data_IF_575486681726
#
_entry.id   IF_575486681726
#
_cell.length_a   1.000
_cell.length_b   1.000
_cell.length_c   1.000
_cell.angle_alpha   90.00
_cell.angle_beta   90.00
_cell.angle_gamma   90.00
#
_symmetry.space_group_name_H-M   'P 1'
#
loop_
_entity.id
_entity.type
_entity.pdbx_description
1 polymer ?
#
# COMPACT_ATOMS: atom_id res chain seq x y z
N UNK A 1 45.58 8.18 6.96
CA UNK A 1 44.82 6.63 7.34
C UNK A 1 43.32 6.40 6.26
N UNK A 2 43.25 5.25 5.91
CA UNK A 2 41.75 5.76 5.21
C UNK A 2 40.65 5.25 5.95
N UNK A 3 39.59 6.30 5.16
CA UNK A 3 38.63 6.21 5.98
C UNK A 3 37.89 5.01 6.05
N UNK A 4 37.70 4.19 5.27
CA UNK A 4 37.15 2.64 5.64
C UNK A 4 37.67 1.92 6.12
N UNK A 5 37.02 0.93 6.74
CA UNK A 5 37.43 -0.82 7.22
C UNK A 5 37.61 -1.53 6.02
N UNK A 6 38.73 -2.24 6.24
CA UNK A 6 38.73 -3.11 4.90
C UNK A 6 37.69 -4.43 5.33
N UNK A 7 36.71 -4.25 4.17
CA UNK A 7 35.75 -4.98 3.89
C UNK A 7 35.74 -6.08 2.14
N UNK A 8 35.26 -7.51 2.30
CA UNK A 8 35.38 -7.90 1.14
C UNK A 8 33.96 -7.89 0.47
N UNK A 9 33.70 -8.15 -0.95
CA UNK A 9 33.15 -8.48 -1.62
C UNK A 9 31.92 -9.63 -0.84
N UNK A 10 32.84 -10.78 -0.92
CA UNK A 10 31.99 -11.87 -0.32
C UNK A 10 31.66 -11.69 1.12
N UNK A 11 31.92 -11.02 1.80
CA UNK A 11 31.26 -10.28 2.67
C UNK A 11 29.85 -9.02 2.84
N UNK A 12 29.84 -8.40 2.08
CA UNK A 12 29.20 -7.50 1.51
C UNK A 12 27.61 -8.71 1.05
N UNK A 13 27.95 -9.07 -0.09
CA UNK A 13 27.00 -10.73 -0.05
C UNK A 13 26.39 -11.33 0.25
N UNK A 14 27.55 -11.76 2.11
CA UNK A 14 26.77 -12.65 2.84
C UNK A 14 26.03 -11.96 3.99
N UNK A 15 26.26 -10.42 4.14
CA UNK A 15 25.61 -9.72 4.34
C UNK A 15 24.15 -9.82 4.26
N UNK A 16 24.00 -8.97 2.76
CA UNK A 16 22.76 -9.24 2.23
C UNK A 16 22.22 -10.39 2.38
N UNK A 17 22.80 -11.21 1.70
CA UNK A 17 21.98 -12.94 1.76
C UNK A 17 20.83 -13.18 2.65
N UNK A 18 22.18 -13.14 3.72
CA UNK A 18 21.56 -13.54 5.51
C UNK A 18 20.51 -12.80 5.86
N UNK A 19 20.87 -11.47 5.86
CA UNK A 19 19.68 -10.65 6.25
C UNK A 19 18.67 -10.35 5.47
N UNK A 20 18.60 -10.45 4.16
CA UNK A 20 17.52 -10.89 3.28
C UNK A 20 16.86 -12.11 4.03
N UNK A 21 17.46 -13.29 3.44
CA UNK A 21 17.21 -14.30 3.51
C UNK A 21 15.72 -14.79 5.19
N UNK A 22 16.44 -13.90 6.46
CA UNK A 22 16.32 -14.28 7.32
C UNK A 22 15.02 -13.40 7.45
N UNK A 23 14.65 -12.26 6.89
CA UNK A 23 13.85 -11.70 6.58
C UNK A 23 12.58 -11.95 6.06
N UNK A 24 12.97 -12.28 4.87
CA UNK A 24 12.17 -12.86 3.82
C UNK A 24 11.34 -14.04 4.94
N UNK A 25 11.79 -14.95 5.07
CA UNK A 25 11.68 -16.76 6.55
C UNK A 25 10.72 -15.92 6.88
N UNK A 26 10.21 -15.15 8.23
CA UNK A 26 9.88 -14.32 9.06
C UNK A 26 8.68 -13.66 8.70
N UNK A 27 8.79 -13.39 7.25
CA UNK A 27 7.61 -12.56 6.54
C UNK A 27 6.67 -13.20 5.84
N UNK A 28 7.03 -14.67 5.47
CA UNK A 28 6.03 -15.61 4.64
C UNK A 28 4.88 -15.89 5.67
N UNK A 29 4.74 -15.67 6.94
CA UNK A 29 3.54 -14.96 7.69
C UNK A 29 3.41 -13.92 8.24
N UNK A 30 2.68 -13.16 8.48
CA UNK A 30 1.87 -11.79 9.01
C UNK A 30 0.86 -11.58 9.34
N UNK A 31 0.39 -10.54 10.24
CA UNK A 31 -0.86 -10.42 11.20
C UNK A 31 -1.26 -9.57 9.64
N UNK A 32 -1.10 -8.78 8.83
CA UNK A 32 -1.16 -7.73 7.69
C UNK A 32 -0.68 -7.98 6.72
N UNK A 33 -0.89 -8.01 5.58
CA UNK A 33 -0.23 -8.02 4.45
C UNK A 33 -1.00 -6.71 3.65
N UNK A 34 -0.09 -5.69 3.05
CA UNK A 34 -0.98 -4.81 2.32
C UNK A 34 -0.28 -4.56 0.89
N UNK A 35 -0.81 -4.39 -0.03
CA UNK A 35 -0.49 -4.95 -1.16
C UNK A 35 -0.62 -3.42 -1.93
N UNK A 36 0.19 -2.76 -1.91
CA UNK A 36 0.65 -1.44 -2.67
C UNK A 36 1.29 -0.55 -1.97
N UNK A 37 2.70 0.15 -2.48
CA UNK A 37 2.92 1.03 -1.01
C UNK A 37 2.90 2.55 -1.02
N UNK A 38 1.84 2.92 -2.07
CA UNK A 38 0.90 4.17 -2.35
C UNK A 38 0.67 4.93 -0.90
N UNK A 39 -0.09 5.91 -0.92
CA UNK A 39 -0.33 7.07 0.16
C UNK A 39 -1.28 6.10 1.43
N UNK A 40 -2.21 5.73 0.92
CA UNK A 40 -3.07 4.73 1.85
C UNK A 40 -2.61 3.81 2.15
N UNK A 41 -1.30 2.73 1.59
CA UNK A 41 -1.18 1.50 1.97
C UNK A 41 -0.26 1.95 3.10
N UNK A 42 0.94 3.26 2.68
CA UNK A 42 1.85 3.68 3.81
C UNK A 42 1.38 3.78 5.29
N UNK A 43 -0.15 4.66 5.01
CA UNK A 43 -0.56 5.32 6.19
C UNK A 43 -1.38 3.79 7.15
N UNK A 44 -1.47 2.91 6.25
CA UNK A 44 -2.30 1.89 6.97
C UNK A 44 -1.46 0.93 7.80
N UNK A 45 -0.03 0.58 6.83
CA UNK A 45 0.39 0.01 7.50
C UNK A 45 1.76 0.80 9.08
N UNK A 46 1.56 2.11 8.54
CA UNK A 46 2.19 2.43 10.10
C UNK A 46 1.51 2.53 11.20
N UNK A 47 0.32 3.05 10.79
CA UNK A 47 -0.45 2.93 12.05
C UNK A 47 -0.92 1.33 12.72
N UNK A 48 -1.04 0.16 11.50
CA UNK A 48 -1.16 -0.93 12.14
C UNK A 48 0.04 -1.42 13.43
N UNK A 49 1.00 -1.29 12.36
CA UNK A 49 3.14 -1.49 12.93
C UNK A 49 3.03 -0.66 14.52
N UNK A 50 2.46 0.65 14.14
CA UNK A 50 2.75 1.53 15.48
C UNK A 50 2.03 0.18 16.91
N UNK A 51 0.64 -0.31 16.36
CA UNK A 51 -0.16 -1.05 16.85
C UNK A 51 0.43 -2.09 17.27
N UNK A 52 1.47 -2.28 16.96
CA UNK A 52 2.57 -3.77 17.38
C UNK A 52 2.23 -5.16 16.50
N UNK A 53 1.48 -4.79 15.19
CA UNK A 53 1.07 -5.78 14.24
C UNK A 53 2.71 -6.00 13.35
N UNK A 54 2.57 -7.54 13.16
CA UNK A 54 3.71 -7.95 11.82
C UNK A 54 3.17 -7.48 10.49
N UNK A 55 3.35 -6.05 10.23
CA UNK A 55 3.30 -5.58 8.62
C UNK A 55 4.18 -5.82 7.46
N UNK A 56 4.05 -6.33 6.21
CA UNK A 56 4.41 -6.52 4.99
C UNK A 56 3.54 -5.81 4.15
N UNK A 57 4.58 -4.94 3.64
CA UNK A 57 3.86 -3.99 2.80
C UNK A 57 4.61 -4.91 1.70
N UNK A 58 4.07 -5.18 0.21
CA UNK A 58 4.40 -5.69 -1.25
C UNK A 58 4.36 -4.47 -2.21
N UNK A 59 5.42 -4.12 -3.04
CA UNK A 59 5.47 -3.22 -3.78
C UNK A 59 5.68 -3.12 -5.63
N UNK A 60 5.19 -2.85 -6.58
CA UNK A 60 5.65 -3.44 -7.92
C UNK A 60 6.99 -2.89 -8.34
N UNK A 61 7.12 -1.46 -7.94
CA UNK A 61 8.02 -0.89 -8.06
C UNK A 61 9.53 -0.63 -7.10
N UNK A 62 10.29 -0.09 -7.88
CA UNK A 62 11.85 -0.86 -7.05
C UNK A 62 11.72 1.12 -5.79
N UNK A 63 10.67 1.89 -5.98
CA UNK A 63 10.29 2.81 -5.45
C UNK A 63 9.26 2.19 -4.38
N UNK A 64 8.88 3.29 -2.90
CA UNK A 64 7.69 3.37 -2.26
C UNK A 64 7.23 4.97 -2.56
N UNK A 65 5.89 5.00 -2.19
CA UNK A 65 4.76 6.35 -2.19
C UNK A 65 4.09 5.93 -3.31
N UNK A 66 4.02 5.59 -4.55
CA UNK A 66 3.17 5.19 -5.23
C UNK A 66 3.12 6.51 -6.24
N UNK A 67 1.94 7.19 -6.57
CA UNK A 67 1.67 8.06 -7.26
C UNK A 67 1.67 9.60 -6.43
N UNK A 68 1.83 9.90 -4.76
CA UNK A 68 1.89 10.97 -4.53
C UNK A 68 3.20 11.57 -4.36
N UNK A 69 4.30 11.03 -5.36
CA UNK A 69 5.48 11.94 -5.42
C UNK A 69 5.19 13.09 -6.42
N UNK A 70 4.58 13.34 -7.18
CA UNK A 70 3.80 14.13 -8.38
C UNK A 70 2.61 14.50 -8.23
N UNK A 71 2.16 16.14 -7.76
CA UNK A 71 0.36 16.32 -7.92
C UNK A 71 0.29 16.23 -9.97
N UNK A 72 -0.58 17.33 -10.37
CA UNK A 72 -1.61 17.25 -11.36
C UNK A 72 -0.45 17.59 -12.53
N UNK A 73 -0.58 16.43 -13.47
CA UNK A 73 0.23 17.11 -14.84
C UNK A 73 2.11 17.62 -14.74
N UNK A 74 2.59 16.54 -14.06
CA UNK A 74 3.62 16.49 -13.65
C UNK A 74 4.41 17.68 -12.90
N UNK A 75 3.68 18.28 -12.41
CA UNK A 75 4.01 19.29 -11.29
C UNK A 75 4.30 18.93 -10.15
N UNK A 76 5.01 19.06 -9.18
CA UNK A 76 5.52 18.33 -7.68
C UNK A 76 4.77 18.89 -6.83
N UNK A 77 3.82 19.58 -6.94
CA UNK A 77 3.10 20.53 -5.73
C UNK A 77 1.36 19.39 -5.51
N UNK A 78 1.14 18.72 -4.36
CA UNK A 78 0.33 17.92 -3.96
C UNK A 78 -0.85 18.77 -3.23
N UNK A 79 -1.99 18.51 -3.46
CA UNK A 79 -3.14 19.32 -2.62
C UNK A 79 -3.83 18.47 -1.57
N UNK A 80 -4.04 18.79 -0.40
CA UNK A 80 -4.91 18.26 0.43
C UNK A 80 -6.14 19.41 1.24
N UNK A 81 -7.30 18.20 1.30
CA UNK A 81 -8.47 19.33 1.92
C UNK A 81 -8.88 19.26 3.41
N UNK A 82 -8.82 19.96 3.85
CA UNK A 82 -9.54 19.87 5.23
C UNK A 82 -10.31 18.46 5.87
N UNK A 83 -9.80 17.67 6.50
CA UNK A 83 -8.91 18.21 7.68
C UNK A 83 -7.54 17.16 7.83
N UNK A 84 -7.29 16.81 6.38
CA UNK A 84 -5.96 16.10 5.89
C UNK A 84 -4.80 16.73 6.56
N UNK A 85 -4.71 18.11 6.63
CA UNK A 85 -3.65 18.93 6.54
C UNK A 85 -3.31 18.26 8.04
N UNK A 86 -3.90 18.15 9.13
CA UNK A 86 -3.30 17.23 10.06
C UNK A 86 -2.40 16.31 10.08
N UNK A 87 -2.87 15.30 9.32
CA UNK A 87 -1.33 14.32 8.54
C UNK A 87 -0.33 14.73 8.12
N UNK A 88 -0.72 15.65 8.00
CA UNK A 88 0.73 16.59 7.50
C UNK A 88 1.53 17.28 8.39
N UNK A 89 0.71 18.30 9.44
CA UNK A 89 1.19 18.36 11.01
C UNK A 89 1.69 17.34 11.57
N UNK A 90 1.29 15.86 11.74
CA UNK A 90 1.77 14.66 12.57
C UNK A 90 3.02 14.34 11.78
N UNK A 91 2.75 14.17 10.56
CA UNK A 91 4.58 14.03 10.00
C UNK A 91 5.38 14.77 10.10
N UNK A 92 5.53 16.35 10.28
CA UNK A 92 5.84 17.26 10.33
C UNK A 92 6.29 17.69 8.77
N UNK A 93 5.96 17.94 7.45
CA UNK A 93 5.22 18.04 6.33
C UNK A 93 5.45 19.44 6.28
N UNK A 94 5.94 20.07 5.82
CA UNK A 94 5.71 21.82 5.75
C UNK A 94 4.19 21.92 5.07
N UNK A 95 3.03 22.88 5.20
CA UNK A 95 2.57 23.14 4.35
C UNK A 95 2.15 24.63 4.17
N UNK A 96 1.48 25.08 2.64
CA UNK A 96 0.53 26.39 2.98
C UNK A 96 -0.45 26.17 2.35
N UNK A 97 -1.51 26.85 2.93
CA UNK A 97 -3.00 27.34 2.68
C UNK A 97 -3.26 27.87 1.89
N UNK A 98 -3.49 27.13 0.63
CA UNK A 98 -3.45 28.29 -0.77
C UNK A 98 -4.68 28.83 -0.48
N UNK A 99 -5.74 28.70 0.21
CA UNK A 99 -7.26 28.58 0.36
C UNK A 99 -7.78 28.20 1.57
N UNK A 100 -8.99 28.87 1.80
CA UNK A 100 -9.62 27.99 3.56
C UNK A 100 -10.01 26.45 2.93
N UNK A 101 -9.23 25.71 3.73
CA UNK A 101 -9.58 24.46 3.40
C UNK A 101 -8.93 23.72 2.69
N UNK A 102 -7.91 24.12 1.88
CA UNK A 102 -7.07 23.55 0.70
C UNK A 102 -5.56 24.17 1.11
N UNK A 103 -4.96 23.13 1.46
CA UNK A 103 -3.60 22.72 1.63
C UNK A 103 -2.82 22.58 0.36
N UNK A 104 -1.50 22.91 0.18
CA UNK A 104 -0.07 22.47 -0.73
C UNK A 104 0.81 22.25 -0.01
N UNK A 105 1.60 20.93 -0.34
CA UNK A 105 3.04 20.96 -0.22
C UNK A 105 3.77 20.21 -1.27
N UNK A 106 4.84 20.24 -0.50
CA UNK A 106 5.95 19.14 -1.92
C UNK A 106 5.88 17.66 -1.86
N UNK A 107 5.21 17.56 -3.07
CA UNK A 107 4.87 15.84 -3.27
C UNK A 107 6.37 14.74 -2.84
N UNK A 108 7.23 15.24 -3.20
CA UNK A 108 8.54 14.85 -2.41
C UNK A 108 8.60 15.08 -0.79
N UNK A 109 8.20 15.51 -0.22
CA UNK A 109 8.51 16.36 1.13
C UNK A 109 7.76 14.96 1.78
N UNK A 110 6.26 14.96 1.51
CA UNK A 110 5.64 14.40 2.26
C UNK A 110 5.49 12.86 1.94
N UNK A 111 6.32 12.38 0.87
CA UNK A 111 5.70 11.55 0.21
C UNK A 111 7.61 10.63 1.35
N UNK A 112 8.39 11.16 1.47
CA UNK A 112 9.51 10.85 2.43
C UNK A 112 9.29 10.80 3.26
N UNK A 113 8.59 11.33 4.27
CA UNK A 113 8.05 11.99 5.57
C UNK A 113 7.46 10.32 5.90
N UNK A 114 6.37 10.00 5.12
CA UNK A 114 5.19 9.09 5.18
C UNK A 114 6.29 7.71 5.12
N UNK A 115 6.73 7.48 4.47
CA UNK A 115 8.32 6.31 3.89
C UNK A 115 8.67 5.95 5.37
N UNK A 116 9.26 7.40 5.98
CA UNK A 116 10.08 6.95 7.11
C UNK A 116 9.40 6.86 8.27
N UNK A 117 8.03 7.31 8.26
CA UNK A 117 7.29 6.91 9.63
C UNK A 117 6.85 5.85 9.42
N UNK A 118 6.69 5.18 8.25
CA UNK A 118 6.12 3.96 8.23
C UNK A 118 7.07 3.11 8.28
N UNK A 119 8.64 2.81 7.91
CA UNK A 119 9.50 2.40 7.98
C UNK A 119 10.00 2.68 10.06
N UNK A 120 9.29 3.49 10.33
CA UNK A 120 10.02 3.76 11.79
C UNK A 120 9.23 3.14 12.99
N UNK A 121 7.72 3.34 12.21
CA UNK A 121 6.46 2.00 13.12
C UNK A 121 7.25 0.57 12.94
N UNK A 122 8.03 0.42 11.96
CA UNK A 122 8.09 -1.31 12.05
C UNK A 122 7.89 -1.79 10.76
N UNK A 123 7.49 -1.14 9.70
CA UNK A 123 6.70 -1.87 8.71
C UNK A 123 7.81 -2.41 7.66
N UNK A 124 7.34 -4.02 7.35
CA UNK A 124 8.29 -4.20 6.65
C UNK A 124 8.09 -3.99 4.59
N UNK A 125 8.95 -3.82 4.40
CA UNK A 125 8.69 -4.01 2.72
C UNK A 125 9.36 -4.79 1.80
N UNK A 126 8.38 -5.40 0.92
CA UNK A 126 9.31 -6.06 -0.32
C UNK A 126 8.44 -5.31 -1.77
N UNK A 127 10.27 -4.82 -2.06
CA UNK A 127 9.41 -3.72 -3.56
C UNK A 127 10.10 -4.64 -4.32
N UNK A 128 9.97 -4.10 -5.38
CA UNK A 128 9.86 -5.05 -6.78
C UNK A 128 9.01 -6.25 -6.89
N UNK A 129 8.13 -6.53 -6.04
CA UNK A 129 7.49 -7.61 -5.36
C UNK A 129 5.82 -7.24 -6.26
N UNK A 130 5.70 -7.99 -7.40
CA UNK A 130 4.06 -8.34 -8.04
C UNK A 130 3.02 -9.27 -7.26
N UNK A 131 1.60 -8.49 -7.49
CA UNK A 131 0.99 -9.88 -6.52
C UNK A 131 0.35 -9.87 -7.94
N UNK A 132 0.43 -11.50 -7.85
CA UNK A 132 0.17 -12.07 -8.84
C UNK A 132 -1.81 -12.74 -8.62
N UNK A 133 -1.75 -13.11 -7.72
CA UNK A 133 -2.98 -13.67 -7.16
C UNK A 133 -3.27 -13.70 -5.28
N UNK A 134 -4.17 -14.13 -5.30
CA UNK A 134 -4.73 -14.31 -3.78
C UNK A 134 -4.94 -16.15 -3.28
N UNK A 135 -4.71 -16.28 -1.75
CA UNK A 135 -4.38 -17.28 -1.48
C UNK A 135 -5.91 -17.39 -0.76
N UNK A 136 -6.93 -18.31 -1.22
CA UNK A 136 -8.37 -18.53 -0.56
C UNK A 136 -8.36 -20.01 -0.21
N UNK A 137 -9.30 -20.35 1.08
CA UNK A 137 -9.39 -21.55 2.15
C UNK A 137 -10.68 -21.71 1.73
N UNK A 138 -10.85 -23.02 2.10
CA UNK A 138 -12.15 -23.94 1.67
C UNK A 138 -13.40 -22.59 2.36
N UNK A 139 -13.48 -21.92 3.00
CA UNK A 139 -14.61 -21.00 3.26
C UNK A 139 -14.62 -19.41 2.15
N UNK A 140 -13.79 -20.09 1.59
CA UNK A 140 -13.28 -19.10 0.36
C UNK A 140 -12.95 -17.87 1.05
N UNK A 141 -12.25 -17.98 2.42
CA UNK A 141 -11.98 -16.50 2.55
C UNK A 141 -10.35 -16.18 1.97
N UNK A 142 -10.10 -15.23 2.05
CA UNK A 142 -8.71 -14.55 1.88
C UNK A 142 -7.56 -14.44 2.82
N UNK A 143 -6.56 -15.53 2.53
CA UNK A 143 -5.59 -15.98 4.04
C UNK A 143 -4.42 -15.52 3.19
N UNK A 144 -3.72 -15.00 2.40
CA UNK A 144 -2.78 -14.67 1.96
C UNK A 144 -2.99 -14.00 0.01
N UNK A 145 -1.32 -13.67 0.01
CA UNK A 145 -1.09 -13.27 -1.88
C UNK A 145 -0.25 -14.51 -2.13
N UNK A 146 -0.68 -14.62 -3.15
CA UNK A 146 0.52 -15.06 -4.42
C UNK A 146 1.23 -14.15 -5.13
N UNK A 147 2.88 -13.96 -5.07
CA UNK A 147 3.46 -13.03 -5.13
C UNK A 147 4.61 -13.17 -5.99
N UNK A 148 5.09 -12.68 -6.91
CA UNK A 148 6.59 -12.73 -8.08
C UNK A 148 7.47 -11.63 -8.19
N UNK A 149 8.29 -11.65 -8.42
CA UNK A 149 9.24 -10.57 -8.96
C UNK A 149 8.93 -9.71 -9.84
N UNK A 150 8.65 -8.45 -9.90
CA UNK A 150 7.88 -7.50 -10.71
C UNK A 150 8.67 -8.02 -12.69
N UNK A 151 10.36 -7.76 -11.97
CA UNK A 151 11.12 -8.31 -13.43
C UNK A 151 10.16 -9.35 -14.45
N UNK A 152 9.90 -10.20 -14.00
CA UNK A 152 9.24 -11.67 -14.32
C UNK A 152 8.49 -11.21 -15.62
N UNK A 153 7.49 -10.01 -15.29
CA UNK A 153 6.40 -9.61 -16.01
C UNK A 153 6.67 -9.51 -17.28
N UNK A 154 8.45 -8.39 -17.40
CA UNK A 154 9.08 -8.20 -18.72
C UNK A 154 10.19 -9.22 -19.18
N UNK A 155 9.79 -10.34 -18.83
CA UNK A 155 10.97 -11.87 -19.49
C UNK A 155 10.22 -12.16 -20.98
N UNK A 156 10.98 -12.52 -21.71
CA UNK A 156 10.53 -12.91 -23.15
C UNK A 156 9.21 -14.20 -22.58
N UNK A 157 8.35 -14.55 -23.17
CA UNK A 157 7.11 -16.20 -23.76
C UNK A 157 7.97 -17.03 -23.03
N UNK A 158 9.15 -17.55 -23.94
CA UNK A 158 10.00 -18.76 -23.71
C UNK A 158 10.55 -18.99 -22.08
N UNK A 159 10.78 -17.66 -21.39
CA UNK A 159 11.09 -18.12 -19.76
C UNK A 159 10.45 -17.04 -19.20
N UNK A 160 9.52 -16.73 -18.95
CA UNK A 160 8.09 -16.35 -18.11
C UNK A 160 7.60 -16.94 -17.88
N UNK A 161 7.51 -18.22 -17.82
CA UNK A 161 6.74 -19.31 -16.96
C UNK A 161 7.63 -19.63 -15.47
N UNK A 162 7.16 -18.79 -14.82
CA UNK A 162 8.26 -18.98 -13.61
C UNK A 162 7.34 -18.97 -12.29
N UNK A 163 7.01 -19.88 -11.99
CA UNK A 163 5.73 -19.76 -11.08
C UNK A 163 6.05 -18.71 -9.42
N UNK A 164 4.81 -18.25 -9.37
CA UNK A 164 4.98 -17.76 -8.08
C UNK A 164 5.06 -18.44 -6.79
N UNK A 165 5.13 -17.56 -5.26
CA UNK A 165 4.88 -18.26 -4.36
C UNK A 165 3.97 -17.42 -3.16
N UNK A 166 3.58 -18.20 -2.60
CA UNK A 166 2.72 -17.60 -1.41
C UNK A 166 3.11 -16.98 0.20
N UNK A 167 2.38 -15.90 0.34
CA UNK A 167 2.84 -15.86 1.64
C UNK A 167 1.79 -15.79 1.98
N UNK A 168 1.18 -16.09 3.87
CA UNK A 168 -0.11 -16.08 4.04
C UNK A 168 -0.08 -14.89 5.00
N UNK A 169 -1.61 -14.99 5.31
CA UNK A 169 -1.72 -13.39 6.32
C UNK A 169 -3.18 -13.68 6.97
N UNK A 170 -3.55 -12.84 8.53
CA UNK A 170 -4.87 -12.90 8.78
C UNK A 170 -5.70 -11.92 7.93
N UNK A 171 -5.16 -11.23 7.53
CA UNK A 171 -5.39 -10.22 6.57
C UNK A 171 -5.10 -9.80 5.42
N UNK A 172 -5.92 -9.20 4.63
CA UNK A 172 -5.29 -7.99 2.76
C UNK A 172 -5.42 -7.35 3.14
N UNK A 173 -4.98 -5.89 2.77
CA UNK A 173 -5.95 -4.58 2.76
C UNK A 173 -4.73 -4.49 1.04
N UNK A 174 -6.39 -4.27 0.29
CA UNK A 174 -5.33 -3.66 -1.07
C UNK A 174 -5.88 -2.20 -1.52
N UNK A 175 -4.35 -1.77 -1.53
CA UNK A 175 -3.88 -0.55 -1.61
C UNK A 175 -3.68 0.18 -3.32
N UNK A 176 -3.90 -0.88 -4.50
CA UNK A 176 -3.25 -0.85 -5.40
C UNK A 176 -3.23 -0.01 -6.31
N UNK A 177 -4.41 1.58 -6.20
CA UNK A 177 -4.92 2.55 -6.28
C UNK A 177 -5.68 1.92 -7.48
N UNK A 178 -6.29 2.49 -8.56
CA UNK A 178 -7.47 2.71 -9.64
C UNK A 178 -7.40 0.91 -10.55
N UNK A 179 -6.22 0.28 -10.63
CA UNK A 179 -6.51 -1.47 -11.02
C UNK A 179 -6.89 -2.15 -9.85
N UNK A 180 -7.35 -2.11 -8.40
CA UNK A 180 -7.90 -2.40 -8.09
C UNK A 180 -7.33 -4.23 -7.34
N UNK A 181 -6.46 -4.36 -7.79
CA UNK A 181 -5.72 -5.98 -8.10
C UNK A 181 -6.17 -6.93 -7.48
N UNK A 182 -6.25 -7.41 -6.17
CA UNK A 182 -7.20 -7.70 -5.28
C UNK A 182 -8.51 -8.29 -5.61
N UNK A 183 -8.99 -7.08 -6.10
CA UNK A 183 -11.10 -7.41 -6.01
C UNK A 183 -11.16 -7.86 -7.42
N UNK A 184 -9.96 -7.43 -8.28
CA UNK A 184 -9.98 -8.26 -9.71
C UNK A 184 -9.86 -9.69 -9.25
N UNK A 185 -8.95 -10.12 -8.80
CA UNK A 185 -8.90 -11.79 -9.09
C UNK A 185 -9.54 -12.56 -8.24
N UNK A 186 -10.80 -11.47 -7.36
CA UNK A 186 -11.64 -12.29 -6.65
C UNK A 186 -13.00 -11.96 -7.91
N UNK A 187 -13.45 -11.36 -8.67
CA UNK A 187 -13.99 -10.85 -9.85
C UNK A 187 -14.01 -11.92 -11.10
N UNK A 188 -12.41 -12.50 -11.66
CA UNK A 188 -12.12 -13.73 -12.23
C UNK A 188 -12.58 -14.65 -12.13
N UNK A 189 -13.21 -15.24 -10.80
CA UNK A 189 -13.59 -16.12 -10.02
C UNK A 189 -14.72 -16.00 -9.59
N UNK A 190 -15.57 -14.71 -10.30
CA UNK A 190 -16.76 -14.85 -9.96
C UNK A 190 -17.32 -14.94 -9.12
N UNK A 191 -16.60 -14.37 -7.65
CA UNK A 191 -16.60 -14.20 -6.20
C UNK A 191 -16.93 -12.80 -6.15
N UNK A 192 -16.75 -11.86 -6.56
CA UNK A 192 -16.75 -10.21 -6.99
C UNK A 192 -17.18 -10.08 -7.63
N UNK A 193 -18.13 -8.70 -7.66
CA UNK A 193 -18.46 -8.19 -9.08
C UNK A 193 -17.93 -6.47 -9.09
N UNK A 194 -16.78 -5.91 -9.71
CA UNK A 194 -15.98 -4.82 -9.51
C UNK A 194 -17.38 -3.45 -10.71
N UNK A 195 -17.74 -2.64 -9.85
CA UNK A 195 -18.32 -1.31 -11.05
C UNK A 195 -17.25 -0.52 -12.10
N UNK A 196 -16.13 -0.54 -11.67
CA UNK A 196 -15.17 0.49 -11.69
C UNK A 196 -15.44 1.56 -11.46
N UNK A 197 -14.35 2.88 -11.77
CA UNK A 197 -14.63 4.39 -11.21
C UNK A 197 -15.44 5.30 -12.26
N UNK A 198 -15.83 6.06 -11.35
CA UNK A 198 -16.46 7.21 -11.98
C UNK A 198 -15.23 8.44 -12.45
N UNK A 199 -15.99 9.12 -13.52
CA UNK A 199 -15.12 10.61 -13.82
C UNK A 199 -14.85 11.39 -12.34
N UNK A 200 -13.92 12.49 -12.83
CA UNK A 200 -13.59 13.11 -11.76
C UNK A 200 -14.59 14.30 -11.41
N UNK A 201 -14.62 14.01 -9.80
CA UNK A 201 -15.17 14.70 -9.06
C UNK A 201 -14.82 15.18 -7.99
N UNK A 202 -14.07 16.21 -7.40
CA UNK A 202 -13.08 15.88 -6.16
C UNK A 202 -13.75 16.37 -4.49
N UNK A 203 -14.95 16.61 -4.59
CA UNK A 203 -16.19 16.74 -3.68
C UNK A 203 -16.79 15.35 -3.31
N UNK A 204 -17.07 14.60 -4.32
CA UNK A 204 -17.73 13.53 -4.03
C UNK A 204 -16.71 12.29 -3.91
N UNK A 205 -15.82 13.04 -4.61
CA UNK A 205 -14.79 11.57 -4.52
C UNK A 205 -14.27 11.64 -3.11
N UNK A 206 -13.48 12.30 -2.12
CA UNK A 206 -12.69 11.90 -1.29
C UNK A 206 -13.88 11.04 -0.20
N UNK A 207 -15.03 11.80 0.36
CA UNK A 207 -15.35 11.31 1.29
C UNK A 207 -16.36 9.91 1.17
N UNK A 208 -16.71 10.04 -0.31
CA UNK A 208 -16.56 8.26 -0.56
C UNK A 208 -16.22 7.38 -0.52
N UNK A 209 -14.68 7.63 -0.96
CA UNK A 209 -13.38 6.91 -0.46
C UNK A 209 -13.23 6.83 0.42
N UNK A 210 -13.00 7.38 1.76
CA UNK A 210 -13.10 6.98 2.94
C UNK A 210 -14.50 6.50 3.63
N UNK A 211 -15.77 6.98 3.30
CA UNK A 211 -16.88 6.33 3.76
C UNK A 211 -16.63 5.03 3.06
N UNK A 212 -16.38 4.24 2.31
CA UNK A 212 -16.64 3.20 1.73
C UNK A 212 -15.46 1.99 1.40
N UNK A 213 -14.06 2.54 2.55
CA UNK A 213 -12.81 2.43 2.58
C UNK A 213 -13.47 0.63 4.17
N UNK A 214 -12.95 -0.33 3.38
CA UNK A 214 -13.52 -1.48 4.47
C UNK A 214 -13.56 -2.57 3.98
N UNK A 215 -13.77 -4.06 4.41
CA UNK A 215 -13.99 -5.36 3.99
C UNK A 215 -14.85 -4.98 3.30
N UNK A 216 -14.31 -5.84 1.95
CA UNK A 216 -15.37 -6.17 0.81
C UNK A 216 -15.19 -7.45 0.92
N UNK A 217 -14.46 -8.37 1.45
CA UNK A 217 -14.59 -9.73 0.89
C UNK A 217 -14.00 -10.44 2.56
N UNK A 218 -14.45 -11.42 2.66
CA UNK A 218 -13.68 -12.36 4.22
C UNK A 218 -12.22 -12.34 3.82
N UNK A 219 -11.68 -11.41 4.83
CA UNK A 219 -10.13 -11.52 4.64
C UNK A 219 -9.55 -10.57 3.79
N UNK A 220 -10.30 -9.66 3.24
CA UNK A 220 -9.58 -8.83 2.19
C UNK A 220 -10.57 -7.24 2.69
N UNK A 221 -9.62 -6.21 2.58
CA UNK A 221 -10.05 -4.37 3.08
C UNK A 221 -9.54 -4.20 1.44
N UNK A 222 -10.65 -3.20 1.62
CA UNK A 222 -10.05 -2.30 0.02
C UNK A 222 -10.06 -0.46 0.51
N UNK A 223 -8.61 -0.12 0.65
CA UNK A 223 -8.42 0.94 0.39
C UNK A 223 -7.77 2.40 -0.48
N UNK A 224 -8.07 3.32 -0.75
CA UNK A 224 -7.91 4.61 -1.63
C UNK A 224 -8.37 4.14 -2.70
N UNK A 225 -7.84 4.83 -3.72
CA UNK A 225 -8.89 4.47 -4.91
C UNK A 225 -8.87 2.45 -5.76
N UNK A 226 -8.18 2.02 -4.73
CA UNK A 226 -9.19 0.58 -5.00
C UNK A 226 -10.63 0.65 -4.29
N UNK A 227 -10.77 1.37 -3.48
CA UNK A 227 -12.05 1.53 -2.97
C UNK A 227 -13.10 1.78 -4.10
N UNK A 228 -12.52 3.00 -4.66
CA UNK A 228 -13.42 4.00 -5.48
C UNK A 228 -13.39 2.56 -6.92
N UNK A 229 -12.43 2.30 -7.38
CA UNK A 229 -12.67 0.78 -8.48
C UNK A 229 -13.84 -0.10 -7.89
N UNK A 230 -13.67 -0.56 -6.65
CA UNK A 230 -14.52 -1.26 -6.47
C UNK A 230 -15.93 -1.51 -5.98
N UNK A 231 -16.09 -0.22 -5.92
CA UNK A 231 -17.27 0.78 -5.55
C UNK A 231 -18.27 1.53 -6.80
N UNK A 232 -17.43 1.66 -7.77
CA UNK A 232 -18.25 2.90 -8.67
C UNK A 232 -17.67 4.53 -8.48
N UNK A 233 -16.74 4.79 -7.49
CA UNK A 233 -16.86 6.01 -7.29
C UNK A 233 -16.30 6.55 -7.66
N UNK A 234 -16.51 8.05 -7.92
CA UNK A 234 -15.74 9.46 -9.08
C UNK A 234 -14.61 9.50 -8.23
N UNK A 235 -13.77 9.84 -8.91
CA UNK A 235 -12.02 10.15 -8.95
C UNK A 235 -11.83 11.29 -8.35
N UNK A 236 -11.20 11.50 -7.73
CA UNK A 236 -10.19 12.94 -7.23
C UNK A 236 -9.51 13.98 -7.63
N UNK A 237 -8.33 13.00 -8.66
CA UNK A 237 -7.28 13.67 -9.64
C UNK A 237 -6.60 14.10 -8.44
N UNK A 238 -5.94 14.97 -8.78
CA UNK A 238 -4.12 15.64 -7.71
C UNK A 238 -4.63 15.84 -5.95
N UNK A 239 -5.41 15.19 -5.53
CA UNK A 239 -5.55 15.92 -4.17
C UNK A 239 -5.67 13.95 -3.35
N UNK A 240 -4.50 14.24 -2.52
CA UNK A 240 -4.73 13.17 -1.63
C UNK A 240 -5.07 13.04 -0.36
N UNK A 241 -6.26 13.91 0.38
CA UNK A 241 -6.44 14.11 1.78
C UNK A 241 -7.27 12.57 1.61
N UNK A 242 -8.03 12.16 0.82
CA UNK A 242 -8.84 10.78 1.31
C UNK A 242 -8.10 9.99 0.99
N UNK A 243 -6.34 9.62 0.55
CA UNK A 243 -5.92 8.24 0.48
C UNK A 243 -5.43 8.11 1.99
N UNK A 244 -5.03 9.19 2.32
CA UNK A 244 -4.39 8.72 4.06
C UNK A 244 -5.30 8.86 5.06
N UNK A 245 -6.54 9.53 4.50
CA UNK A 245 -7.64 9.28 5.97
C UNK A 245 -8.29 7.86 5.48
N UNK A 246 -8.66 7.72 4.25
CA UNK A 246 -9.03 5.81 3.94
C UNK A 246 -7.74 4.97 4.52
N UNK A 247 -6.51 5.01 4.09
CA UNK A 247 -5.40 4.41 5.00
C UNK A 247 -5.71 4.19 6.31
N UNK A 248 -5.85 5.40 7.01
CA UNK A 248 -6.49 5.60 8.25
C UNK A 248 -7.42 4.69 8.86
N UNK A 249 -8.34 4.68 8.26
CA UNK A 249 -9.39 4.01 8.64
C UNK A 249 -9.55 2.46 8.00
N UNK A 250 -8.96 2.44 7.21
CA UNK A 250 -8.55 0.63 6.92
C UNK A 250 -7.28 -0.02 7.72
N UNK A 251 -6.79 0.61 8.59
CA UNK A 251 -5.85 0.37 9.59
C UNK A 251 -7.08 -0.02 11.21
N UNK A 252 -7.75 1.10 11.10
CA UNK A 252 -8.75 1.01 12.47
C UNK A 252 -9.93 -0.28 12.36
N UNK A 253 -10.45 -0.69 10.80
CA UNK A 253 -10.72 -1.85 10.76
C UNK A 253 -10.47 -3.53 10.65
N UNK A 254 -8.90 -2.90 10.18
CA UNK A 254 -8.03 -4.39 10.54
C UNK A 254 -7.54 -4.32 12.01
N UNK A 255 -7.50 -3.25 12.71
CA UNK A 255 -7.44 -3.72 14.25
C UNK A 255 -8.11 -4.51 14.60
N UNK A 256 -9.38 -4.12 14.81
CA UNK A 256 -10.85 -4.57 15.20
C UNK A 256 -10.81 -6.34 14.84
N UNK A 257 -10.78 -6.18 13.56
CA UNK A 257 -11.12 -7.89 13.09
C UNK A 257 -9.65 -8.64 13.19
N UNK A 258 -8.16 -7.50 13.69
CA UNK A 258 -6.97 -8.64 14.51
C UNK A 258 -7.18 -8.83 15.68
N UNK A 259 -7.93 -8.15 16.98
CA UNK A 259 -8.39 -8.46 17.97
C UNK A 259 -9.70 -9.29 17.79
N UNK A 260 -10.58 -9.23 17.24
CA UNK A 260 -11.66 -10.85 17.58
C UNK A 260 -10.64 -11.85 16.82
N UNK A 261 -9.55 -12.09 16.53
CA UNK A 261 -9.27 -13.43 16.01
C UNK A 261 -7.92 -13.68 17.08
N UNK A 262 -7.65 -13.16 18.19
CA UNK A 262 -6.58 -13.48 19.21
C UNK A 262 -7.83 -13.75 20.37
#
# INVERSE_FOLDING_TARGET
MPIFSKISEKDVTRAIVSSFNKQFIELVESDCLIVGAGPSGLMAGRILADAGKKVLIIERNNYLGGGIWIGGYLMNKVTFRHPSEEILCELGVPYEEAMPGLFVTDGPHITSKLIAAACDAGVKFLQMTVFDDLVLREDKRVCGAVINWTPIQSLPREITCVDPVAMETKLVIDTTGHDACCVKKLEERGLFKTKGFGAMWVEASEDLVVEQTGQVYPGLIVAGMAAATTYGLPRMGPTFGGMLLSGKKAAEIAEKQLAETT
#
